data_IF_316707637218
#
_entry.id   IF_316707637218
#
_cell.length_a   1.000
_cell.length_b   1.000
_cell.length_c   1.000
_cell.angle_alpha   90.00
_cell.angle_beta   90.00
_cell.angle_gamma   90.00
#
_symmetry.space_group_name_H-M   'P 1'
#
loop_
_entity.id
_entity.type
_entity.pdbx_description
1 polymer ?
#
# COMPACT_ATOMS: atom_id res chain seq x y z
N UNK A 1 17.84 -0.12 21.86
CA UNK A 1 17.49 0.47 20.61
C UNK A 1 18.21 -0.04 19.70
N UNK A 2 18.02 -0.53 18.12
CA UNK A 2 18.18 -0.34 17.08
C UNK A 2 18.52 0.88 16.50
N UNK A 3 19.75 1.50 16.06
CA UNK A 3 19.52 3.01 15.96
C UNK A 3 20.47 3.27 14.54
N UNK A 4 19.71 3.40 13.68
CA UNK A 4 19.75 3.88 12.04
C UNK A 4 20.45 4.90 11.51
N UNK A 5 21.65 5.58 10.83
CA UNK A 5 21.72 6.75 10.89
C UNK A 5 20.66 7.67 9.55
N UNK A 6 20.92 6.62 8.30
CA UNK A 6 20.29 6.85 6.97
C UNK A 6 19.37 6.09 6.65
N UNK A 7 18.51 6.58 6.63
CA UNK A 7 16.95 5.74 5.80
C UNK A 7 16.81 6.29 3.94
N UNK A 8 16.81 5.84 3.37
CA UNK A 8 16.42 6.31 2.01
C UNK A 8 15.17 5.15 1.79
N UNK A 9 14.08 5.95 1.42
CA UNK A 9 12.79 5.47 0.76
C UNK A 9 12.68 6.21 -0.59
N UNK A 10 12.64 5.11 -1.61
CA UNK A 10 12.26 5.37 -2.91
C UNK A 10 10.65 4.93 -3.46
N UNK A 11 10.40 6.01 -4.57
CA UNK A 11 8.66 6.11 -4.66
C UNK A 11 7.96 5.80 -3.28
N UNK A 12 8.38 6.58 -2.28
CA UNK A 12 7.68 6.68 -0.99
C UNK A 12 6.44 6.97 -0.35
N UNK A 13 5.62 7.90 -1.37
CA UNK A 13 4.28 7.79 -1.09
C UNK A 13 4.04 9.10 -0.27
N UNK A 14 3.34 8.14 0.47
CA UNK A 14 3.20 9.06 2.21
C UNK A 14 3.73 8.80 2.67
N UNK A 15 5.10 8.28 3.11
CA UNK A 15 5.41 7.72 3.66
C UNK A 15 5.36 6.99 4.75
N UNK A 16 4.75 5.92 4.43
CA UNK A 16 4.32 4.62 5.01
C UNK A 16 5.34 3.76 5.31
N UNK A 17 6.64 3.25 5.13
CA UNK A 17 7.90 3.44 5.24
C UNK A 17 8.49 4.43 6.85
N UNK A 18 8.10 5.43 6.47
CA UNK A 18 8.43 6.46 7.43
C UNK A 18 7.59 5.98 9.08
N UNK A 19 6.49 5.64 8.69
CA UNK A 19 5.27 5.40 9.89
C UNK A 19 5.99 4.10 10.35
N UNK A 20 6.51 2.87 9.74
CA UNK A 20 6.58 1.32 9.73
C UNK A 20 7.94 1.88 10.61
N UNK A 21 9.01 2.43 10.69
CA UNK A 21 9.02 2.91 12.00
C UNK A 21 9.37 3.45 13.42
N UNK A 22 8.51 3.39 13.55
CA UNK A 22 8.13 3.82 15.17
C UNK A 22 9.01 3.41 15.95
N UNK A 23 9.34 2.43 16.05
CA UNK A 23 10.04 1.62 17.22
C UNK A 23 11.40 1.52 16.71
N UNK A 24 11.88 2.31 15.04
CA UNK A 24 13.32 2.26 15.10
C UNK A 24 13.70 3.55 15.25
N UNK A 25 14.88 3.77 15.92
CA UNK A 25 15.39 5.04 15.94
C UNK A 25 16.01 4.94 14.30
N UNK A 26 16.53 6.06 14.20
CA UNK A 26 16.54 6.91 12.51
C UNK A 26 17.15 8.28 13.17
N UNK A 27 18.50 8.67 12.31
CA UNK A 27 18.83 10.48 12.31
C UNK A 27 18.51 11.11 11.27
N UNK A 28 18.36 10.56 9.94
CA UNK A 28 18.02 11.01 8.60
C UNK A 28 17.25 10.39 8.33
N UNK A 29 16.01 10.30 7.41
CA UNK A 29 15.35 10.01 6.20
C UNK A 29 14.68 10.95 5.14
N UNK A 30 15.51 10.12 3.79
CA UNK A 30 15.40 10.64 2.63
C UNK A 30 14.33 9.85 1.62
N UNK A 31 13.54 11.01 1.48
CA UNK A 31 11.99 10.46 0.31
C UNK A 31 12.48 10.79 -0.48
N UNK A 32 12.47 9.96 -1.70
CA UNK A 32 12.33 10.23 -3.31
C UNK A 32 10.81 9.71 -3.72
N UNK A 33 10.19 11.43 -3.64
CA UNK A 33 8.88 11.03 -4.75
C UNK A 33 8.16 12.17 -5.18
N UNK A 34 7.16 11.96 -6.63
CA UNK A 34 7.39 12.99 -7.47
C UNK A 34 5.61 13.62 -7.39
N UNK A 35 5.04 13.10 -6.65
CA UNK A 35 3.60 12.98 -6.36
C UNK A 35 3.59 13.97 -5.47
N UNK A 36 3.36 15.72 -5.91
CA UNK A 36 3.15 16.76 -4.80
C UNK A 36 1.96 16.46 -4.00
N UNK A 37 1.15 16.21 -4.18
CA UNK A 37 0.22 15.32 -2.45
C UNK A 37 0.82 14.90 -1.90
N UNK A 38 1.14 13.58 -2.12
CA UNK A 38 1.88 12.52 -1.53
C UNK A 38 3.04 13.35 -0.62
N UNK A 39 4.10 14.15 -1.19
CA UNK A 39 5.14 15.11 -0.66
C UNK A 39 4.59 15.90 0.25
N UNK A 40 3.21 16.33 -0.07
CA UNK A 40 2.69 17.72 0.82
C UNK A 40 2.35 16.61 2.10
N UNK A 41 1.51 15.62 1.95
CA UNK A 41 1.35 14.59 3.22
C UNK A 41 2.27 14.60 4.19
N UNK A 42 3.61 14.36 3.76
CA UNK A 42 4.81 13.53 3.65
C UNK A 42 5.42 15.05 4.65
N UNK A 43 5.68 15.47 3.99
CA UNK A 43 5.96 16.73 4.66
C UNK A 43 5.38 17.67 5.85
N UNK A 44 3.99 17.25 5.91
CA UNK A 44 3.01 17.67 7.38
C UNK A 44 3.31 17.25 8.28
N UNK A 45 3.60 15.60 8.04
CA UNK A 45 3.61 14.83 9.20
C UNK A 45 4.98 14.57 9.97
N UNK A 46 5.78 14.63 8.92
CA UNK A 46 7.08 14.53 9.01
C UNK A 46 8.39 15.57 8.22
N UNK A 47 8.14 16.90 9.40
CA UNK A 47 8.79 17.98 8.76
C UNK A 47 10.25 17.60 8.51
N UNK A 48 10.79 17.18 8.65
CA UNK A 48 12.11 16.87 9.11
C UNK A 48 12.69 16.10 7.69
N UNK A 49 11.74 15.24 7.16
CA UNK A 49 11.89 14.48 5.80
C UNK A 49 12.75 15.51 5.14
N UNK A 50 13.63 14.83 4.84
CA UNK A 50 14.43 15.37 3.37
C UNK A 50 13.99 14.67 1.84
N UNK A 51 13.42 15.97 1.14
CA UNK A 51 12.81 15.09 -0.05
C UNK A 51 14.02 15.54 -1.28
N UNK A 52 14.14 14.40 -2.14
CA UNK A 52 15.10 14.22 -3.08
C UNK A 52 14.32 14.61 -4.61
N UNK A 53 12.80 14.16 -4.55
CA UNK A 53 12.26 14.29 -5.48
C UNK A 53 12.44 13.29 -6.42
N UNK A 54 12.78 13.02 -8.40
CA UNK A 54 12.65 12.24 -8.68
C UNK A 54 13.52 11.07 -8.55
N UNK A 55 13.17 9.97 -8.15
CA UNK A 55 14.36 8.55 -8.34
C UNK A 55 15.54 8.56 -9.52
N UNK A 56 14.94 8.93 -10.71
CA UNK A 56 16.34 9.00 -11.61
C UNK A 56 17.33 9.48 -11.77
N UNK A 57 17.01 10.78 -10.97
CA UNK A 57 17.81 11.91 -10.01
C UNK A 57 18.80 11.43 -9.57
N UNK A 58 18.57 10.28 -8.42
CA UNK A 58 19.49 10.12 -7.63
C UNK A 58 20.49 9.04 -8.03
N UNK A 59 21.79 9.16 -7.29
CA UNK A 59 23.41 8.76 -7.75
C UNK A 59 23.94 8.17 -6.63
N UNK A 60 24.74 7.20 -6.65
CA UNK A 60 25.02 7.05 -5.44
C UNK A 60 25.40 7.52 -4.38
N UNK A 61 26.16 8.95 -4.83
CA UNK A 61 26.74 9.49 -3.99
C UNK A 61 25.76 10.55 -4.03
N UNK A 62 24.07 10.89 -4.29
CA UNK A 62 23.89 12.11 -4.06
C UNK A 62 23.75 12.04 -2.47
N UNK A 63 24.01 11.02 -1.33
CA UNK A 63 23.85 11.02 0.04
C UNK A 63 25.31 10.77 0.45
N UNK A 64 26.23 12.25 0.80
CA UNK A 64 27.29 12.15 1.21
C UNK A 64 27.49 11.36 2.68
N UNK A 65 26.83 10.17 2.89
CA UNK A 65 26.75 9.52 4.14
C UNK A 65 26.34 7.93 3.39
N UNK A 66 27.21 6.80 4.13
CA UNK A 66 26.63 5.23 3.93
C UNK A 66 24.90 5.39 4.51
N UNK A 67 23.89 4.27 3.63
CA UNK A 67 22.67 4.42 3.54
C UNK A 67 22.57 2.86 4.56
N UNK A 68 21.44 3.07 5.92
CA UNK A 68 22.06 1.85 6.45
C UNK A 68 20.37 0.75 6.05
N UNK A 69 18.89 1.66 5.51
CA UNK A 69 18.36 0.94 5.29
C UNK A 69 17.55 1.75 3.66
N UNK A 70 17.30 0.70 2.54
CA UNK A 70 17.12 1.31 2.13
C UNK A 70 15.58 0.52 1.65
N UNK A 71 14.27 1.78 1.40
CA UNK A 71 13.16 0.70 1.69
C UNK A 71 12.52 1.16 0.04
N UNK A 72 11.80 0.71 -0.80
CA UNK A 72 10.58 0.80 -1.85
C UNK A 72 9.45 -0.03 -2.16
N UNK A 73 8.98 0.15 -3.26
CA UNK A 73 7.72 -0.05 -3.53
C UNK A 73 7.56 0.78 -5.15
N UNK A 74 8.02 0.15 -5.95
CA UNK A 74 8.28 0.22 -7.54
C UNK A 74 6.52 0.55 -7.91
N UNK A 75 6.15 1.67 -9.08
CA UNK A 75 5.20 1.52 -9.82
C UNK A 75 5.01 0.16 -10.38
N UNK A 76 3.72 -0.65 -10.20
CA UNK A 76 3.42 -1.88 -10.46
C UNK A 76 3.12 -1.79 -12.30
N UNK A 77 2.58 -0.91 -13.35
CA UNK A 77 1.79 -0.89 -13.92
C UNK A 77 2.87 -1.59 -15.22
N UNK A 78 3.81 -1.91 -15.09
CA UNK A 78 4.59 -2.34 -16.21
C UNK A 78 4.53 -3.98 -16.09
N UNK A 79 4.09 -4.69 -14.88
CA UNK A 79 3.95 -6.06 -14.63
C UNK A 79 2.45 -6.51 -14.58
N UNK A 80 1.95 -5.52 -14.39
CA UNK A 80 0.08 -5.79 -14.76
C UNK A 80 -0.41 -6.77 -15.22
N UNK A 81 -1.70 -7.66 -15.54
CA UNK A 81 -2.04 -8.66 -16.57
C UNK A 81 -2.35 -8.28 -17.03
N UNK A 82 -2.97 -7.10 -17.33
CA UNK A 82 -3.49 -6.21 -18.56
C UNK A 82 -2.33 -5.23 -19.20
N UNK A 83 -1.13 -5.34 -18.99
CA UNK A 83 -0.18 -4.66 -19.59
C UNK A 83 -0.02 -5.48 -21.17
N UNK A 84 0.58 -4.97 -21.84
CA UNK A 84 1.08 -5.55 -23.03
C UNK A 84 2.54 -5.90 -23.22
N UNK A 85 3.12 -6.69 -23.57
CA UNK A 85 4.03 -7.77 -23.40
C UNK A 85 5.33 -6.90 -23.00
N UNK A 86 5.80 -7.33 -21.61
CA UNK A 86 6.85 -6.93 -21.20
C UNK A 86 8.16 -6.79 -22.31
N UNK A 87 8.66 -5.76 -22.76
CA UNK A 87 9.38 -4.93 -23.09
C UNK A 87 10.32 -4.37 -21.46
N UNK A 88 10.96 -4.91 -21.47
CA UNK A 88 12.33 -4.00 -20.53
C UNK A 88 13.26 -2.50 -21.21
N UNK A 89 12.18 -2.41 -21.89
CA UNK A 89 12.05 -0.81 -23.00
C UNK A 89 10.84 -0.36 -21.99
N UNK A 90 9.80 -0.58 -21.52
CA UNK A 90 8.61 0.18 -21.08
C UNK A 90 9.18 1.20 -20.25
N UNK A 91 8.93 2.52 -20.23
CA UNK A 91 9.48 3.16 -19.22
C UNK A 91 9.03 2.81 -17.48
N UNK A 92 7.96 2.43 -17.33
CA UNK A 92 7.86 1.48 -16.50
C UNK A 92 8.59 0.59 -15.58
N UNK A 93 9.28 -0.19 -16.36
CA UNK A 93 9.98 -1.42 -16.04
C UNK A 93 11.83 -0.34 -15.51
N UNK A 94 11.47 0.58 -15.97
CA UNK A 94 12.85 1.47 -15.68
C UNK A 94 13.15 1.69 -14.39
N UNK A 95 11.89 2.62 -13.72
CA UNK A 95 11.86 2.47 -12.37
C UNK A 95 11.75 1.21 -11.52
N UNK A 96 11.46 0.25 -12.15
CA UNK A 96 12.27 -0.68 -11.46
C UNK A 96 13.73 -1.04 -11.31
N UNK A 97 14.51 -0.64 -12.58
CA UNK A 97 16.19 -0.90 -12.58
C UNK A 97 16.85 0.41 -11.78
N UNK A 98 16.03 1.51 -11.89
CA UNK A 98 16.21 2.65 -10.60
C UNK A 98 16.69 2.03 -9.20
N UNK A 99 15.78 1.12 -9.27
CA UNK A 99 15.73 0.79 -7.68
C UNK A 99 17.24 -0.01 -7.38
N UNK A 100 17.28 -1.00 -8.33
CA UNK A 100 18.31 -2.19 -8.66
C UNK A 100 19.55 -1.15 -8.72
N UNK A 101 19.76 -0.51 -9.09
CA UNK A 101 20.55 0.66 -9.91
C UNK A 101 21.33 1.13 -8.33
N UNK A 102 20.30 2.19 -7.83
CA UNK A 102 20.46 2.74 -6.90
C UNK A 102 20.67 1.89 -5.15
N UNK A 103 20.04 0.47 -5.04
CA UNK A 103 20.58 -0.31 -3.73
C UNK A 103 22.16 -0.42 -4.63
N UNK A 104 22.22 -1.25 -5.78
CA UNK A 104 24.17 -1.22 -5.95
C UNK A 104 25.04 -0.39 -6.11
N UNK A 105 24.77 1.40 -6.21
CA UNK A 105 25.26 2.43 -6.07
C UNK A 105 25.61 2.53 -4.63
N UNK A 106 24.46 2.41 -3.34
CA UNK A 106 24.50 3.00 -2.39
C UNK A 106 24.95 2.08 -1.39
N UNK A 107 24.64 0.26 -1.91
CA UNK A 107 25.04 -0.86 -0.97
C UNK A 107 24.89 -0.71 0.13
N UNK A 108 23.34 -0.64 0.50
CA UNK A 108 22.87 -0.52 1.78
C UNK A 108 22.70 -1.20 2.44
N UNK A 109 23.02 -1.69 3.97
CA UNK A 109 23.08 -2.73 4.87
C UNK A 109 21.63 -3.47 4.95
N UNK A 110 20.37 -2.80 4.94
CA UNK A 110 19.59 -3.21 4.71
C UNK A 110 18.63 -2.72 3.70
N UNK A 111 17.78 -3.93 2.61
CA UNK A 111 16.99 -2.96 1.90
C UNK A 111 15.32 -4.13 1.90
N UNK A 112 15.11 -3.35 1.59
CA UNK A 112 13.32 -3.75 0.86
C UNK A 112 12.40 -3.24 -0.05
N UNK A 113 12.16 -4.19 -1.02
CA UNK A 113 11.37 -3.83 -2.00
C UNK A 113 9.70 -4.88 -1.95
N UNK A 114 9.01 -3.56 -2.42
CA UNK A 114 7.42 -4.21 -2.28
C UNK A 114 6.93 -4.09 -3.89
N UNK A 115 6.52 -5.09 -4.21
CA UNK A 115 5.65 -4.49 -5.12
C UNK A 115 4.39 -5.77 -5.48
N UNK A 116 3.36 -5.65 -6.49
CA UNK A 116 2.07 -6.33 -6.16
C UNK A 116 2.39 -7.76 -6.45
N UNK A 117 1.23 -8.03 -5.30
CA UNK A 117 1.07 -10.03 -5.72
C UNK A 117 0.27 -10.66 -6.92
N UNK A 118 -0.05 -9.86 -7.64
CA UNK A 118 -0.52 -10.38 -8.93
C UNK A 118 0.53 -10.41 -9.90
N UNK A 119 1.68 -10.09 -10.08
CA UNK A 119 2.32 -10.01 -11.07
C UNK A 119 2.76 -12.12 -11.41
N UNK A 120 2.70 -12.15 -12.88
CA UNK A 120 3.01 -12.93 -13.48
C UNK A 120 4.44 -13.77 -13.03
N UNK A 121 4.47 -15.09 -12.44
CA UNK A 121 5.03 -16.23 -11.78
C UNK A 121 6.53 -15.93 -13.09
N UNK A 122 6.71 -15.80 -14.22
CA UNK A 122 7.92 -15.71 -14.62
C UNK A 122 8.66 -14.03 -14.00
N UNK A 123 8.26 -13.21 -14.04
CA UNK A 123 8.08 -11.88 -13.61
C UNK A 123 9.01 -12.07 -12.15
N UNK A 124 7.82 -12.34 -11.28
CA UNK A 124 8.53 -12.72 -10.68
C UNK A 124 9.79 -13.70 -10.15
N UNK A 125 10.02 -14.90 -10.58
CA UNK A 125 11.57 -15.60 -11.03
C UNK A 125 12.57 -14.64 -11.52
N UNK A 126 11.97 -13.72 -12.62
CA UNK A 126 13.13 -12.84 -13.18
C UNK A 126 13.66 -11.37 -12.30
N UNK A 127 12.99 -11.20 -11.11
CA UNK A 127 13.46 -10.53 -10.47
C UNK A 127 13.82 -11.14 -9.03
N UNK A 128 13.24 -11.86 -8.79
CA UNK A 128 13.91 -12.73 -7.54
C UNK A 128 15.69 -13.31 -8.44
N UNK A 129 16.33 -13.88 -9.49
CA UNK A 129 17.61 -13.53 -10.21
C UNK A 129 18.15 -12.59 -10.14
N UNK A 130 17.63 -11.40 -10.26
CA UNK A 130 17.90 -9.69 -10.26
C UNK A 130 18.15 -9.36 -8.96
N UNK A 131 17.68 -9.48 -7.71
CA UNK A 131 18.15 -8.87 -6.24
C UNK A 131 18.29 -9.91 -5.57
N UNK A 132 18.70 -11.82 -6.14
CA UNK A 132 19.59 -12.62 -5.86
C UNK A 132 18.98 -12.53 -3.97
N UNK A 133 17.51 -12.69 -4.57
CA UNK A 133 16.74 -13.36 -3.05
C UNK A 133 15.19 -13.51 -3.70
N UNK A 134 14.99 -14.63 -3.13
CA UNK A 134 13.37 -14.89 -2.98
C UNK A 134 12.67 -14.02 -2.74
N UNK A 135 11.61 -13.62 -3.52
CA UNK A 135 10.46 -12.59 -2.87
C UNK A 135 9.52 -13.54 -2.16
N UNK A 136 8.83 -12.96 -0.97
CA UNK A 136 7.65 -13.63 0.30
C UNK A 136 6.60 -12.91 -0.05
N UNK A 137 5.47 -13.49 -0.71
CA UNK A 137 4.49 -13.23 -0.68
C UNK A 137 3.73 -12.68 0.75
N UNK A 138 3.30 -11.73 1.29
CA UNK A 138 2.61 -11.64 2.58
C UNK A 138 1.25 -11.17 2.06
N UNK A 139 -0.12 -11.08 2.64
CA UNK A 139 -1.31 -11.08 2.91
C UNK A 139 -1.68 -10.09 3.85
N UNK A 140 -2.01 -8.81 3.65
CA UNK A 140 -1.79 -7.35 4.68
C UNK A 140 -3.34 -8.41 5.61
N UNK A 141 -4.34 -8.93 5.57
CA UNK A 141 -5.11 -10.20 5.80
C UNK A 141 -4.19 -10.02 7.06
N UNK A 142 -2.90 -10.71 7.18
CA UNK A 142 -2.49 -11.17 8.60
C UNK A 142 -2.36 -10.09 9.48
N UNK A 143 -2.62 -8.79 9.19
CA UNK A 143 -2.32 -7.88 10.07
C UNK A 143 -3.59 -6.38 10.27
N UNK A 144 -4.48 -6.79 9.04
CA UNK A 144 -5.50 -5.97 8.81
C UNK A 144 -6.77 -6.47 8.54
N UNK A 145 -8.01 -5.78 8.16
CA UNK A 145 -9.20 -5.59 7.79
C UNK A 145 -9.06 -5.95 6.24
N UNK A 146 -7.59 -5.92 5.42
CA UNK A 146 -7.83 -5.54 3.74
C UNK A 146 -7.20 -6.81 3.31
N UNK A 147 -7.93 -7.73 2.20
CA UNK A 147 -7.15 -8.44 1.56
C UNK A 147 -6.15 -7.67 0.53
N UNK A 148 -4.93 -7.97 1.13
CA UNK A 148 -3.62 -7.01 0.25
C UNK A 148 -2.67 -8.27 -0.01
N UNK A 149 -2.63 -8.72 -1.58
CA UNK A 149 -0.99 -9.71 -1.95
C UNK A 149 -0.14 -8.38 -1.92
N UNK A 150 1.03 -8.62 -1.69
CA UNK A 150 2.24 -8.23 -1.92
C UNK A 150 3.17 -9.02 -1.68
N UNK A 151 4.40 -8.58 -3.05
CA UNK A 151 5.47 -10.00 -2.77
C UNK A 151 6.93 -8.82 -2.20
N UNK A 152 7.60 -9.21 -1.31
CA UNK A 152 8.57 -8.48 -0.61
C UNK A 152 9.79 -9.08 -1.18
N UNK A 153 11.04 -8.65 -1.14
CA UNK A 153 12.24 -8.82 -1.66
C UNK A 153 13.13 -8.26 -0.22
N UNK A 154 13.68 -9.14 -0.16
CA UNK A 154 14.53 -8.23 1.38
C UNK A 154 15.80 -8.76 1.36
N UNK A 155 17.37 -8.43 2.01
CA UNK A 155 18.43 -9.40 2.55
C UNK A 155 17.77 -9.14 4.36
N UNK A 156 17.00 -8.35 4.57
CA UNK A 156 16.44 -9.00 6.11
C UNK A 156 15.87 -10.33 6.60
N UNK A 157 15.98 -10.90 7.33
CA UNK A 157 15.55 -12.44 6.93
C UNK A 157 14.72 -12.76 7.63
N UNK A 158 13.17 -12.13 7.44
CA UNK A 158 11.99 -12.13 7.97
C UNK A 158 11.20 -13.32 7.88
N UNK A 159 10.81 -13.30 8.67
CA UNK A 159 9.44 -14.63 8.35
C UNK A 159 7.53 -14.13 8.45
N UNK A 160 7.24 -14.99 7.45
CA UNK A 160 5.61 -14.83 7.25
C UNK A 160 5.06 -15.09 8.66
N UNK A 161 4.44 -14.59 9.22
CA UNK A 161 3.79 -14.66 10.66
C UNK A 161 2.68 -15.56 10.57
N UNK A 162 3.22 -16.80 11.39
CA UNK A 162 2.03 -17.96 11.38
C UNK A 162 0.53 -17.71 11.67
N UNK A 163 0.35 -17.04 12.70
CA UNK A 163 -1.12 -16.31 13.35
C UNK A 163 -2.11 -15.07 12.49
N UNK A 164 -3.26 -15.19 12.02
CA UNK A 164 -3.60 -15.06 11.40
C UNK A 164 -4.46 -13.47 12.45
N UNK A 165 -4.12 -11.87 12.70
CA UNK A 165 -5.54 -11.65 13.52
C UNK A 165 -6.67 -11.60 12.91
N UNK A 166 -7.46 -12.25 13.41
CA UNK A 166 -9.45 -11.94 12.57
C UNK A 166 -9.84 -10.79 12.78
N UNK A 167 -9.47 -9.93 12.21
CA UNK A 167 -9.92 -8.24 12.14
C UNK A 167 -10.66 -8.05 10.97
N UNK A 168 -12.13 -7.74 11.16
CA UNK A 168 -13.18 -7.27 10.10
C UNK A 168 -13.34 -5.80 10.28
N UNK A 169 -13.65 -4.98 8.95
CA UNK A 169 -14.27 -3.91 8.81
C UNK A 169 -14.82 -3.23 9.97
N UNK A 170 -15.37 -4.36 10.52
CA UNK A 170 -16.23 -3.38 11.90
C UNK A 170 -15.33 -3.04 12.42
N UNK A 171 -14.02 -3.61 12.96
CA UNK A 171 -13.24 -3.29 13.88
C UNK A 171 -12.26 -2.18 13.31
N UNK A 172 -12.63 -1.62 12.12
CA UNK A 172 -11.70 -0.08 12.03
C UNK A 172 -12.75 1.05 11.61
N UNK A 173 -14.26 0.22 11.72
CA UNK A 173 -15.32 1.45 11.46
C UNK A 173 -15.14 2.98 12.38
N UNK A 174 -15.33 3.84 12.53
CA UNK A 174 -15.54 4.65 13.06
C UNK A 174 -17.19 4.74 14.01
N UNK A 175 -17.27 5.60 15.15
CA UNK A 175 -18.71 5.46 15.80
C UNK A 175 -19.49 6.36 14.83
N UNK A 176 -18.62 7.56 14.86
CA UNK A 176 -19.10 8.74 14.51
C UNK A 176 -18.93 8.91 13.28
N UNK A 177 -19.08 9.40 12.01
CA UNK A 177 -18.86 9.35 11.04
C UNK A 177 -19.74 10.52 10.32
N UNK A 178 -19.15 11.50 8.83
CA UNK A 178 -19.62 12.14 8.18
C UNK A 178 -21.10 11.64 7.34
N UNK A 179 -22.40 12.10 7.69
CA UNK A 179 -23.38 12.18 6.91
C UNK A 179 -23.48 11.68 5.47
N UNK A 180 -22.39 12.35 4.80
CA UNK A 180 -22.28 12.92 3.37
C UNK A 180 -21.58 11.55 2.72
N UNK A 181 -21.51 10.88 3.50
CA UNK A 181 -20.85 9.80 3.22
C UNK A 181 -22.05 8.65 2.62
N UNK A 182 -23.54 8.72 3.25
CA UNK A 182 -24.30 7.76 2.73
C UNK A 182 -24.59 7.84 1.26
N UNK A 183 -24.94 6.46 0.77
CA UNK A 183 -25.05 5.76 -0.30
C UNK A 183 -26.20 5.74 -0.23
N UNK A 184 -27.51 5.72 -1.62
CA UNK A 184 -28.61 5.72 -2.08
C UNK A 184 -28.82 4.22 -2.10
N UNK A 185 -29.41 3.23 -0.75
CA UNK A 185 -29.67 2.35 -1.12
C UNK A 185 -29.89 1.87 -2.30
N UNK A 186 -30.31 2.19 -3.02
CA UNK A 186 -30.78 1.89 -4.78
C UNK A 186 -29.63 0.96 -5.48
N UNK A 187 -28.45 1.64 -5.23
CA UNK A 187 -27.06 1.54 -5.69
C UNK A 187 -26.29 0.62 -5.53
N UNK A 188 -26.82 -0.21 -3.95
CA UNK A 188 -26.76 -1.57 -3.61
C UNK A 188 -27.79 -2.77 -4.07
N UNK A 189 -28.63 -2.11 -4.59
CA UNK A 189 -29.86 -3.50 -5.20
C UNK A 189 -28.69 -4.62 -5.48
N UNK A 190 -29.02 -5.95 -5.23
CA UNK A 190 -28.16 -6.77 -5.81
C UNK A 190 -29.49 -7.53 -7.16
N UNK A 191 -28.84 -8.55 -7.55
CA UNK A 191 -29.84 -8.73 -8.90
C UNK A 191 -29.22 -10.35 -8.81
N UNK A 192 -28.38 -11.21 -7.86
CA UNK A 192 -27.87 -12.31 -7.40
C UNK A 192 -27.69 -12.13 -5.92
N UNK A 193 -27.56 -13.51 -5.46
CA UNK A 193 -26.81 -13.96 -4.41
C UNK A 193 -25.61 -13.32 -3.88
N UNK A 194 -25.19 -13.08 -2.75
CA UNK A 194 -24.04 -12.37 -2.32
C UNK A 194 -23.05 -13.17 -3.00
N UNK A 195 -21.92 -12.79 -3.24
CA UNK A 195 -20.48 -13.09 -3.54
C UNK A 195 -19.34 -13.61 -2.41
N UNK A 196 -18.79 -14.44 -2.01
CA UNK A 196 -18.15 -14.91 -1.27
C UNK A 196 -16.57 -14.64 -1.45
N UNK A 197 -15.73 -14.55 -1.38
CA UNK A 197 -14.39 -14.72 -1.75
C UNK A 197 -12.97 -14.30 -0.75
N UNK A 198 -12.38 -15.12 -0.50
CA UNK A 198 -11.05 -15.10 0.70
C UNK A 198 -11.87 -14.13 2.12
N UNK A 199 -13.19 -14.70 2.32
CA UNK A 199 -13.75 -14.03 3.59
C UNK A 199 -14.39 -12.35 3.42
N UNK A 200 -13.84 -11.87 2.07
CA UNK A 200 -15.07 -10.50 1.58
C UNK A 200 -15.69 -11.02 1.17
N UNK A 201 -17.45 -10.52 1.56
CA UNK A 201 -18.83 -10.63 0.55
C UNK A 201 -18.93 -9.03 0.06
N UNK A 202 -19.02 -9.56 -1.13
CA UNK A 202 -19.93 -8.61 -1.96
C UNK A 202 -21.21 -8.91 -1.80
N UNK A 203 -22.14 -7.98 -1.38
CA UNK A 203 -23.76 -8.13 -1.48
C UNK A 203 -24.07 -7.66 -2.62
N UNK A 204 -23.76 -7.08 -3.80
CA UNK A 204 -24.37 -6.45 -4.96
C UNK A 204 -23.49 -7.09 -6.31
N UNK A 205 -23.00 -8.53 -6.36
CA UNK A 205 -21.97 -8.55 -7.50
C UNK A 205 -22.58 -8.40 -8.95
N UNK A 206 -23.81 -8.44 -8.87
CA UNK A 206 -24.34 -8.30 -10.70
C UNK A 206 -25.53 -7.66 -10.38
N UNK A 207 -25.66 -7.00 -11.66
CA UNK A 207 -26.45 -5.85 -12.07
C UNK A 207 -27.86 -7.06 -12.59
N UNK A 208 -28.78 -6.07 -12.86
CA UNK A 208 -29.79 -6.56 -13.44
C UNK A 208 -30.01 -7.07 -14.69
N UNK A 209 -29.06 -6.81 -15.36
CA UNK A 209 -29.16 -7.15 -16.92
C UNK A 209 -27.77 -8.66 -16.68
N UNK A 210 -27.74 -9.49 -15.50
CA UNK A 210 -26.77 -10.31 -15.05
C UNK A 210 -24.98 -9.82 -15.22
N UNK A 211 -24.73 -8.81 -15.74
CA UNK A 211 -23.49 -8.39 -15.92
C UNK A 211 -22.85 -8.04 -14.50
N UNK A 212 -21.49 -7.99 -14.20
CA UNK A 212 -20.81 -7.43 -12.92
C UNK A 212 -20.63 -6.56 -12.32
N UNK A 213 -21.55 -6.02 -11.46
CA UNK A 213 -21.35 -4.63 -11.10
C UNK A 213 -19.82 -4.05 -11.06
N UNK A 214 -19.87 -2.73 -11.28
CA UNK A 214 -18.55 -2.22 -11.25
C UNK A 214 -17.92 -2.07 -10.34
N UNK A 215 -16.59 -2.07 -9.77
CA UNK A 215 -16.27 -2.39 -8.88
C UNK A 215 -16.20 -0.72 -7.99
N UNK A 216 -16.25 0.57 -8.67
CA UNK A 216 -16.72 1.34 -7.70
C UNK A 216 -18.13 1.36 -7.24
N UNK A 217 -19.08 0.34 -7.50
CA UNK A 217 -20.77 0.30 -7.18
C UNK A 217 -20.78 -0.61 -6.34
N UNK A 218 -19.60 -1.29 -6.32
CA UNK A 218 -19.89 -2.52 -4.96
C UNK A 218 -19.87 -2.41 -4.24
N UNK A 219 -20.76 -3.05 -2.82
CA UNK A 219 -20.57 -2.82 -1.64
C UNK A 219 -20.75 -4.38 -0.86
N UNK A 220 -19.55 -3.96 0.22
CA UNK A 220 -19.00 -5.02 1.07
C UNK A 220 -19.61 -5.08 2.12
N UNK A 221 -19.44 -6.32 2.93
CA UNK A 221 -20.23 -6.24 4.48
C UNK A 221 -19.27 -5.94 5.24
N UNK A 222 -19.71 -6.00 6.48
CA UNK A 222 -18.76 -5.40 7.69
C UNK A 222 -18.24 -6.25 8.46
N UNK A 223 -18.78 -7.06 8.54
CA UNK A 223 -18.77 -8.25 9.12
C UNK A 223 -17.56 -9.16 8.52
N UNK A 224 -16.86 -8.76 7.41
CA UNK A 224 -15.49 -9.84 7.20
C UNK A 224 -14.47 -8.86 6.79
N UNK A 225 -14.01 -9.05 5.65
CA UNK A 225 -12.73 -8.32 4.85
C UNK A 225 -12.95 -7.69 3.73
N UNK A 226 -12.20 -6.41 4.39
CA UNK A 226 -12.51 -5.56 3.31
C UNK A 226 -11.32 -5.93 1.45
N UNK A 227 -11.73 -5.90 -0.19
CA UNK A 227 -11.05 -6.32 -0.87
C UNK A 227 -9.25 -5.06 -0.76
N UNK A 228 -8.64 -5.22 -1.30
CA UNK A 228 -7.68 -4.29 -1.94
C UNK A 228 -8.12 -2.87 -2.37
N UNK A 229 -7.76 -1.71 -1.28
CA UNK A 229 -7.67 -0.78 -1.73
C UNK A 229 -6.56 -0.28 -2.99
N UNK A 230 -7.40 0.41 -3.73
CA UNK A 230 -6.33 0.38 -4.84
C UNK A 230 -6.60 2.59 -5.30
N UNK A 231 -5.57 3.21 -6.15
CA UNK A 231 -5.78 4.27 -6.15
C UNK A 231 -6.99 4.83 -7.65
N UNK A 232 -7.28 4.02 -8.21
CA UNK A 232 -8.02 3.99 -8.39
C UNK A 232 -9.62 4.10 -9.07
N UNK A 233 -10.01 4.32 -7.58
CA UNK A 233 -11.34 4.15 -7.67
C UNK A 233 -11.95 5.40 -6.44
N UNK A 234 -10.71 5.98 -6.13
CA UNK A 234 -11.05 8.00 -5.99
C UNK A 234 -11.97 7.67 -5.20
N UNK A 235 -12.26 7.10 -3.94
CA UNK A 235 -12.53 7.08 -2.50
C UNK A 235 -14.25 6.77 -2.64
N UNK A 236 -14.24 5.70 -3.56
CA UNK A 236 -15.63 4.85 -3.79
C UNK A 236 -15.26 3.86 -2.93
N UNK A 237 -15.03 3.36 -1.76
CA UNK A 237 -15.20 2.33 -1.41
C UNK A 237 -16.34 1.90 -0.65
N UNK A 238 -17.40 1.25 -0.67
CA UNK A 238 -18.52 1.28 -0.11
C UNK A 238 -18.97 0.13 0.52
N UNK A 239 -19.57 0.22 1.97
CA UNK A 239 -19.79 -0.76 2.78
C UNK A 239 -21.32 -1.13 3.25
N UNK A 240 -21.62 -1.82 3.98
CA UNK A 240 -22.87 -2.01 4.72
C UNK A 240 -22.67 -2.22 5.91
N UNK A 241 -22.87 -1.60 7.20
CA UNK A 241 -22.54 -2.01 8.52
C UNK A 241 -23.49 -2.81 9.28
N UNK A 242 -23.06 -3.36 10.49
CA UNK A 242 -24.02 -4.09 10.89
C UNK A 242 -25.46 -3.69 11.17
N UNK A 243 -25.81 -2.52 10.91
CA UNK A 243 -27.13 -1.92 11.30
C UNK A 243 -27.72 -1.58 9.56
N UNK A 244 -27.55 -2.36 8.64
CA UNK A 244 -27.65 -1.88 7.27
C UNK A 244 -27.24 -0.81 6.70
N UNK A 245 -26.44 0.34 7.62
CA UNK A 245 -26.48 1.15 6.99
C UNK A 245 -25.38 0.74 5.68
N UNK A 246 -25.87 1.85 4.40
CA UNK A 246 -25.07 1.82 3.16
C UNK A 246 -24.13 2.99 3.03
N UNK A 247 -22.82 2.88 3.06
CA UNK A 247 -21.97 3.99 3.09
C UNK A 247 -20.54 3.79 2.46
N UNK A 248 -20.07 5.01 2.14
CA UNK A 248 -18.74 5.00 1.62
C UNK A 248 -17.35 4.89 3.21
N UNK A 249 -16.37 4.55 3.05
CA UNK A 249 -15.54 4.30 4.16
C UNK A 249 -15.24 5.60 4.24
N UNK A 250 -15.00 6.26 5.26
CA UNK A 250 -13.82 7.83 5.43
C UNK A 250 -13.11 7.42 5.23
N UNK A 251 -11.65 8.39 4.90
CA UNK A 251 -10.41 8.66 5.06
C UNK A 251 -9.54 8.12 5.59
N UNK A 252 -10.20 8.36 7.25
CA UNK A 252 -9.66 7.35 8.53
C UNK A 252 -10.16 6.06 8.11
N UNK A 253 -11.13 5.29 8.07
CA UNK A 253 -11.21 3.69 7.99
C UNK A 253 -10.42 3.03 6.93
N UNK A 254 -10.25 4.11 5.45
CA UNK A 254 -9.05 3.92 4.84
C UNK A 254 -8.25 3.75 4.97
N UNK A 255 -7.55 4.58 5.77
CA UNK A 255 -5.90 4.93 6.32
C UNK A 255 -5.72 3.39 7.51
N UNK A 256 -6.86 3.29 8.53
CA UNK A 256 -7.05 1.95 8.83
C UNK A 256 -6.87 0.21 8.35
N UNK A 257 -7.59 0.46 6.80
CA UNK A 257 -7.35 -0.77 6.10
C UNK A 257 -5.83 -0.98 6.28
N UNK A 258 -5.11 0.77 5.81
CA UNK A 258 -3.76 0.06 5.82
C UNK A 258 -2.59 0.13 7.24
N UNK A 259 -3.35 -0.07 8.10
CA UNK A 259 -2.81 0.07 9.33
C UNK A 259 -1.88 1.63 9.52
N UNK A 260 -2.24 2.38 8.92
CA UNK A 260 -1.92 3.95 9.06
C UNK A 260 -3.21 4.21 10.82
N UNK A 261 -1.65 4.73 11.44
CA UNK A 261 -2.29 5.44 12.40
C UNK A 261 -3.21 6.68 12.69
N UNK A 262 -4.04 6.63 13.34
CA UNK A 262 -5.16 7.79 13.25
C UNK A 262 -4.48 9.23 13.95
N UNK A 263 -3.17 9.13 14.32
CA UNK A 263 -2.29 10.42 14.27
C UNK A 263 -1.83 11.35 13.29
N UNK A 264 -1.96 10.12 12.23
CA UNK A 264 -1.45 10.74 10.72
C UNK A 264 -2.52 11.45 10.02
N UNK A 265 -1.99 12.77 10.00
CA UNK A 265 -3.27 13.64 9.51
C UNK A 265 -2.91 14.01 7.86
N UNK A 266 -4.59 14.17 7.25
CA UNK A 266 -4.94 13.80 5.70
C UNK A 266 -4.97 15.36 5.39
N UNK A 267 -5.43 15.92 6.31
CA UNK A 267 -6.35 17.76 6.28
C UNK A 267 -5.43 18.45 4.69
N UNK A 268 -3.76 18.31 4.43
CA UNK A 268 -3.35 19.32 3.87
C UNK A 268 -3.45 18.51 1.95
N UNK A 269 -4.53 18.15 2.20
CA UNK A 269 -5.03 17.26 0.77
C UNK A 269 -6.64 17.32 1.08
N UNK A 270 -6.74 17.17 -0.64
CA UNK A 270 -8.43 16.67 -0.42
C UNK A 270 -8.81 14.85 -0.43
N UNK A 271 -10.04 14.64 0.35
CA UNK A 271 -10.58 13.15 0.24
C UNK A 271 -9.85 12.44 -0.94
N UNK A 272 -10.24 12.65 -1.76
CA UNK A 272 -9.64 11.97 -3.16
C UNK A 272 -8.16 11.53 -3.28
N UNK A 273 -7.53 12.75 -2.98
CA UNK A 273 -5.83 12.55 -2.82
C UNK A 273 -5.43 11.62 -2.00
N UNK A 274 -6.16 11.31 -0.94
CA UNK A 274 -5.68 11.12 0.44
C UNK A 274 -5.93 9.69 0.03
N UNK A 275 -7.19 9.41 -0.30
CA UNK A 275 -7.57 7.75 -0.72
C UNK A 275 -6.47 7.56 -1.86
N UNK A 276 -6.15 8.31 -2.62
CA UNK A 276 -5.44 8.02 -3.92
C UNK A 276 -3.79 7.39 -3.08
N UNK A 277 -3.12 8.29 -2.08
CA UNK A 277 -2.24 7.93 -1.67
C UNK A 277 -2.33 6.64 -0.53
N UNK A 278 -3.43 6.91 0.04
CA UNK A 278 -3.56 5.68 0.94
C UNK A 278 -3.78 3.83 -0.16
N UNK A 279 -4.43 4.40 -1.65
CA UNK A 279 -4.35 3.22 -2.18
C UNK A 279 -3.02 2.60 -2.32
N UNK A 280 -2.14 3.97 -2.86
CA UNK A 280 -0.74 3.27 -3.76
C UNK A 280 0.11 3.14 -2.21
N UNK A 281 -0.17 3.06 -1.07
CA UNK A 281 0.55 3.07 0.12
C UNK A 281 0.55 1.72 0.48
N UNK A 282 1.94 1.66 1.21
CA UNK A 282 2.43 -0.12 2.06
C UNK A 282 1.62 0.42 3.01
N UNK A 283 0.91 -1.45 3.21
CA UNK A 283 0.42 -1.38 4.79
C UNK A 283 1.50 -1.45 5.98
N UNK A 284 1.61 -0.71 6.55
CA UNK A 284 2.68 -0.11 7.73
C UNK A 284 2.44 -1.69 8.32
N UNK A 285 1.90 -1.76 9.18
CA UNK A 285 1.84 -3.09 10.28
C UNK A 285 2.92 -4.44 9.23
N UNK A 286 2.63 -4.63 7.89
CA UNK A 286 3.61 -5.53 7.35
C UNK A 286 4.86 -5.20 7.32
N UNK A 287 5.18 -3.65 6.89
CA UNK A 287 6.50 -3.00 6.99
C UNK A 287 7.44 -3.01 7.99
N UNK A 288 6.67 -2.69 9.31
CA UNK A 288 7.06 -3.00 10.63
C UNK A 288 7.11 -4.48 11.15
N UNK A 289 6.48 -5.09 10.64
CA UNK A 289 6.96 -6.44 11.10
C UNK A 289 7.86 -7.25 10.06
N UNK A 290 8.32 -6.68 9.02
CA UNK A 290 9.70 -7.10 8.06
C UNK A 290 10.90 -6.21 8.84
N UNK A 291 10.96 -5.26 9.36
CA UNK A 291 11.69 -4.48 9.55
C UNK A 291 12.37 -5.03 11.09
N UNK A 292 10.97 -5.17 11.88
CA UNK A 292 11.38 -6.12 13.20
C UNK A 292 13.00 -6.69 13.39
N UNK A 293 12.88 -7.19 12.18
CA UNK A 293 14.05 -8.52 11.79
C UNK A 293 15.48 -7.68 11.55
N UNK A 294 15.38 -6.07 11.81
CA UNK A 294 17.24 -5.68 11.39
C UNK A 294 18.15 -5.45 12.56
#
# INVERSE_FOLDING_TARGET
>A
MKKLKNVLSLFDGMSCAQLALSDIQYENYFSSEIDSNATRLTKHNFPNTILLGDVQNIKGNTLNSPVDLLVGGSPCQGFSVNGKKLNLQDDRSKLLLDYIRIRDEVKPKWWLLENVGTMKDWVKVHLDNLLGVEGKTINSNLFSAQNRNRIYWSNIPFSIPYHHRQISVNDILETNWDKSLLINPDKARSFSPPSVVNGVTCINPKKENGKQTYQQDRVYESNGRFPCLTATLGNRFNIVDGNGIIRRLSIREQARLQTIPDYYDFSPVSDLSASKAIGNGMTVDVIKHILSFI
#
